data_IF_319624565183
#
_entry.id   IF_319624565183
#
_cell.length_a   1.000
_cell.length_b   1.000
_cell.length_c   1.000
_cell.angle_alpha   90.00
_cell.angle_beta   90.00
_cell.angle_gamma   90.00
#
_symmetry.space_group_name_H-M   'P 1'
#
loop_
_entity.id
_entity.type
_entity.pdbx_description
1 polymer ?
#
# COMPACT_ATOMS: atom_id res chain seq x y z
N UNK A 1 -14.12 11.73 -5.87
CA UNK A 1 -12.77 11.56 -5.56
C UNK A 1 -13.05 11.74 -3.72
N UNK A 2 -11.98 10.72 -3.22
CA UNK A 2 -11.43 10.69 -1.59
C UNK A 2 -10.72 11.92 -1.18
N UNK A 3 -11.28 12.46 -0.71
CA UNK A 3 -10.75 14.23 0.53
C UNK A 3 -9.58 13.85 1.33
N UNK A 4 -9.24 15.10 1.73
CA UNK A 4 -7.95 14.62 2.96
C UNK A 4 -9.00 13.84 4.32
N UNK A 5 -10.08 13.97 4.74
CA UNK A 5 -10.67 13.15 6.02
C UNK A 5 -10.37 11.25 4.81
N UNK A 6 -10.95 11.04 3.95
CA UNK A 6 -10.97 9.73 3.68
C UNK A 6 -9.85 9.27 3.57
N UNK A 7 -8.73 9.92 2.87
CA UNK A 7 -7.46 9.24 2.76
C UNK A 7 -6.85 9.76 3.73
N UNK A 8 -7.34 10.11 5.04
CA UNK A 8 -6.79 10.00 6.29
C UNK A 8 -7.18 8.58 6.90
N UNK A 9 -8.81 8.44 6.58
CA UNK A 9 -8.80 7.55 7.34
C UNK A 9 -8.51 5.89 6.69
N UNK A 10 -8.91 6.29 5.87
CA UNK A 10 -7.95 4.37 4.44
C UNK A 10 -5.90 4.74 4.92
N UNK A 11 -5.70 5.69 5.14
CA UNK A 11 -3.98 5.45 5.48
C UNK A 11 -4.10 4.89 7.40
N UNK A 12 -4.96 5.47 7.84
CA UNK A 12 -4.73 4.63 9.29
C UNK A 12 -5.51 2.96 9.50
N UNK A 13 -6.55 3.13 9.00
CA UNK A 13 -6.70 1.71 8.50
C UNK A 13 -5.52 0.68 7.76
N UNK A 14 -4.65 1.13 6.79
CA UNK A 14 -3.65 0.39 6.16
C UNK A 14 -2.51 0.45 7.48
N UNK A 15 -2.77 1.81 7.78
CA UNK A 15 -1.28 1.46 9.01
C UNK A 15 -1.37 0.41 9.89
N UNK A 16 -2.78 0.63 10.71
CA UNK A 16 -2.89 -0.27 11.53
C UNK A 16 -3.07 -2.13 11.64
N UNK A 17 -3.00 -2.10 9.68
CA UNK A 17 -3.32 -3.79 9.26
C UNK A 17 -1.67 -4.16 8.99
N UNK A 18 -0.67 -3.33 8.59
CA UNK A 18 0.66 -3.83 8.14
C UNK A 18 1.68 -2.95 8.62
N UNK A 19 1.69 -1.79 9.31
CA UNK A 19 2.87 -1.23 10.12
C UNK A 19 3.61 -1.92 11.46
N UNK A 20 4.53 -2.25 11.20
CA UNK A 20 5.46 -3.06 11.88
C UNK A 20 5.95 -4.47 11.52
N UNK A 21 4.96 -4.96 10.26
CA UNK A 21 5.32 -6.64 9.96
C UNK A 21 5.88 -6.39 8.98
N UNK A 22 7.00 -6.98 8.68
CA UNK A 22 7.77 -7.33 7.15
C UNK A 22 6.73 -7.68 6.12
N UNK A 23 6.73 -6.95 4.75
CA UNK A 23 6.62 -7.45 3.86
C UNK A 23 6.90 -8.60 3.05
N UNK A 24 6.02 -9.79 3.27
CA UNK A 24 6.27 -10.93 2.79
C UNK A 24 6.28 -11.28 1.21
N UNK A 25 5.73 -10.25 0.49
CA UNK A 25 5.21 -10.24 -0.80
C UNK A 25 4.82 -8.57 -1.14
N UNK A 26 5.22 -8.26 -2.07
CA UNK A 26 5.32 -7.06 -2.73
C UNK A 26 4.43 -6.75 -4.24
N UNK A 27 4.08 -6.41 -4.75
CA UNK A 27 3.35 -6.46 -5.94
C UNK A 27 3.13 -5.02 -6.65
N UNK A 28 3.57 -4.63 -7.79
CA UNK A 28 3.25 -3.76 -8.97
C UNK A 28 2.50 -4.14 -9.63
N UNK A 29 1.62 -3.24 -10.75
CA UNK A 29 1.23 -3.58 -11.57
C UNK A 29 2.10 -3.40 -13.21
N UNK A 30 3.13 -1.86 -12.50
CA UNK A 30 3.81 -1.51 -13.94
C UNK A 30 5.10 -1.91 -13.82
N UNK A 31 5.79 -2.48 -15.16
CA UNK A 31 6.84 -3.46 -15.55
C UNK A 31 8.06 -2.20 -14.99
N UNK A 32 7.93 -0.98 -15.11
CA UNK A 32 8.96 -0.11 -14.46
C UNK A 32 8.92 -0.08 -12.96
N UNK A 33 8.11 -0.38 -12.22
CA UNK A 33 8.18 -0.65 -10.73
C UNK A 33 8.29 -2.08 -10.45
N UNK A 34 8.57 -3.15 -11.14
CA UNK A 34 8.94 -4.47 -10.91
C UNK A 34 10.01 -4.70 -10.21
N UNK A 35 11.55 -4.04 -10.67
CA UNK A 35 12.93 -4.04 -10.07
C UNK A 35 12.51 -3.49 -8.29
N UNK A 36 11.47 -2.92 -7.78
CA UNK A 36 11.57 -2.61 -6.22
C UNK A 36 10.64 -3.63 -6.00
N UNK A 37 9.78 -4.31 -6.40
CA UNK A 37 9.77 -5.52 -5.60
C UNK A 37 10.43 -6.87 -4.80
N UNK A 38 11.65 -6.90 -4.85
CA UNK A 38 12.84 -7.52 -4.98
C UNK A 38 13.50 -6.40 -3.82
N UNK A 39 13.42 -5.39 -3.82
CA UNK A 39 14.03 -4.47 -2.99
C UNK A 39 12.97 -4.01 -0.97
N UNK A 40 11.80 -4.58 -1.71
CA UNK A 40 11.37 -3.80 -0.37
C UNK A 40 10.23 -5.30 -0.26
N UNK A 41 10.26 -6.53 -0.69
CA UNK A 41 10.56 -7.78 -0.14
C UNK A 41 10.99 -7.69 1.41
N UNK A 42 10.34 -8.35 2.14
CA UNK A 42 11.69 -8.55 3.76
C UNK A 42 11.95 -7.23 4.41
N UNK A 43 11.32 -6.53 4.46
CA UNK A 43 11.64 -5.32 4.76
C UNK A 43 9.95 -4.98 5.25
N UNK A 44 10.52 -3.70 6.28
CA UNK A 44 9.41 -3.65 7.62
C UNK A 44 9.05 -3.13 6.69
N UNK A 45 6.99 -2.70 7.03
CA UNK A 45 6.81 -1.33 7.10
C UNK A 45 6.82 -0.93 8.05
N UNK A 46 6.79 1.00 7.45
CA UNK A 46 7.46 1.58 9.10
C UNK A 46 6.31 2.11 9.60
N UNK A 47 5.32 2.69 8.29
CA UNK A 47 4.62 4.03 8.35
C UNK A 47 3.54 3.91 7.10
N UNK A 48 2.18 4.09 7.36
CA UNK A 48 1.27 4.42 6.15
C UNK A 48 1.15 6.41 6.45
N UNK A 49 1.45 7.52 5.94
CA UNK A 49 1.17 8.56 5.92
C UNK A 49 0.85 9.23 5.12
N UNK A 50 -0.49 10.05 5.33
CA UNK A 50 -1.20 10.72 4.18
C UNK A 50 -0.89 11.81 3.71
N UNK A 51 -0.54 12.23 3.11
CA UNK A 51 0.34 13.50 2.34
C UNK A 51 -0.67 14.74 1.36
N UNK A 52 -1.81 14.94 2.57
CA UNK A 52 -3.31 15.85 1.57
C UNK A 52 -4.57 14.49 0.69
N UNK A 53 -4.00 14.60 -0.23
CA UNK A 53 -4.74 13.22 -1.15
C UNK A 53 -3.91 12.28 -1.33
N UNK A 54 -2.17 12.33 -1.08
CA UNK A 54 -1.83 11.22 -1.30
C UNK A 54 -1.76 10.43 0.04
N UNK A 55 -1.26 9.18 -0.41
CA UNK A 55 -0.66 8.24 0.52
C UNK A 55 0.99 7.62 0.48
N UNK A 56 2.02 8.00 1.45
CA UNK A 56 3.07 7.40 1.49
C UNK A 56 3.08 6.10 2.28
N UNK A 57 3.92 4.80 1.90
CA UNK A 57 4.00 3.49 2.54
C UNK A 57 5.47 3.67 2.59
N UNK A 58 5.81 3.84 3.85
CA UNK A 58 7.26 3.90 4.17
C UNK A 58 8.22 2.94 4.66
N UNK A 59 8.89 2.65 4.12
CA UNK A 59 9.98 0.98 4.34
C UNK A 59 11.60 1.39 5.42
N UNK A 60 11.59 0.20 5.70
CA UNK A 60 12.85 0.23 6.80
C UNK A 60 14.18 0.56 6.02
N UNK A 61 14.22 0.30 4.53
CA UNK A 61 15.29 0.53 4.02
C UNK A 61 15.62 2.10 3.18
N UNK A 62 14.92 2.96 3.81
CA UNK A 62 14.77 4.44 3.40
C UNK A 62 13.94 4.29 2.35
N UNK A 63 13.08 3.44 1.57
CA UNK A 63 12.19 3.71 0.21
C UNK A 63 10.82 4.22 1.18
N UNK A 64 9.96 4.48 -0.13
CA UNK A 64 8.74 5.11 0.46
C UNK A 64 8.01 4.67 -1.27
N UNK A 65 6.80 3.98 -1.15
CA UNK A 65 6.16 3.97 -1.87
C UNK A 65 5.04 5.07 -2.53
N UNK A 66 4.71 6.17 -3.15
CA UNK A 66 3.94 7.47 -2.99
C UNK A 66 2.90 6.53 -3.77
N UNK A 67 1.52 6.92 -3.30
CA UNK A 67 0.25 6.94 -4.26
C UNK A 67 -0.83 7.33 -3.89
N UNK A 68 -1.32 8.34 -5.38
CA UNK A 68 -2.39 8.87 -5.18
C UNK A 68 -3.60 8.50 -5.65
N UNK A 69 -4.84 8.86 -5.36
CA UNK A 69 -6.13 7.28 -5.73
C UNK A 69 -6.50 8.47 -6.59
N UNK A 70 -6.11 9.53 -7.49
CA UNK A 70 -7.52 9.98 -8.37
C UNK A 70 -9.00 10.36 -7.88
N UNK A 71 -9.40 9.91 -9.22
CA UNK A 71 -10.75 9.85 -9.24
C UNK A 71 -11.58 8.22 -8.42
N UNK A 72 -10.41 7.42 -8.74
CA UNK A 72 -11.05 6.01 -9.06
C UNK A 72 -10.13 4.89 -8.23
N UNK A 73 -9.37 5.21 -7.54
CA UNK A 73 -8.22 4.43 -6.55
C UNK A 73 -8.81 4.25 -5.28
N UNK A 74 -8.98 3.21 -4.67
CA UNK A 74 -9.57 3.00 -3.36
C UNK A 74 -8.18 1.33 -3.15
N UNK A 75 -7.99 1.58 -1.64
CA UNK A 75 -7.27 0.83 -1.14
C UNK A 75 -8.17 -0.30 -0.63
N UNK A 76 -8.02 -1.15 -0.31
CA UNK A 76 -8.77 -2.54 0.07
C UNK A 76 -7.82 -3.07 1.17
N UNK A 77 -7.92 -3.87 2.53
CA UNK A 77 -7.44 -4.51 3.33
C UNK A 77 -8.03 -5.60 3.24
N UNK A 78 -7.57 -6.97 3.59
CA UNK A 78 -8.04 -8.09 3.30
C UNK A 78 -7.20 -9.16 4.34
N UNK A 79 -7.96 -9.92 4.76
CA UNK A 79 -7.19 -11.65 5.53
C UNK A 79 -5.84 -11.93 4.57
N UNK A 80 -4.89 -12.29 5.39
CA UNK A 80 -3.41 -12.93 3.96
C UNK A 80 -4.41 -14.12 3.25
N UNK A 81 -3.80 -14.17 2.11
CA UNK A 81 -4.54 -15.64 1.27
C UNK A 81 -6.12 -14.75 0.57
N UNK A 82 -6.79 -14.40 1.11
CA UNK A 82 -7.56 -13.54 0.42
C UNK A 82 -7.44 -12.64 -0.69
N UNK A 83 -8.50 -12.99 -1.42
CA UNK A 83 -8.93 -12.12 -3.07
C UNK A 83 -9.83 -11.19 -2.66
N UNK A 84 -10.17 -9.78 -2.64
CA UNK A 84 -10.85 -9.12 -2.43
C UNK A 84 -11.89 -9.28 -3.86
N UNK A 85 -13.31 -9.65 -3.31
CA UNK A 85 -14.12 -9.84 -4.85
C UNK A 85 -14.27 -8.35 -5.19
N UNK A 86 -13.20 -8.47 -6.87
CA UNK A 86 -13.49 -6.97 -7.49
C UNK A 86 -13.08 -6.97 -8.97
N UNK A 87 -13.59 -6.29 -9.56
CA UNK A 87 -13.62 -5.95 -10.78
C UNK A 87 -12.26 -5.30 -10.79
N UNK A 88 -11.86 -4.53 -10.20
CA UNK A 88 -10.71 -4.02 -10.17
C UNK A 88 -9.57 -4.13 -10.60
N UNK A 89 -8.77 -3.43 -11.10
CA UNK A 89 -7.08 -4.21 -11.17
C UNK A 89 -6.75 -3.77 -10.51
N UNK A 90 -5.82 -4.62 -9.65
CA UNK A 90 -4.57 -4.47 -8.73
C UNK A 90 -3.72 -3.67 -9.09
N UNK A 91 -3.04 -2.55 -8.63
CA UNK A 91 -2.13 -1.73 -8.75
C UNK A 91 -0.75 -1.86 -8.03
N UNK A 92 -1.04 -1.77 -7.24
CA UNK A 92 -0.24 -2.32 -5.88
C UNK A 92 -0.67 -2.88 -4.99
N UNK A 93 0.24 -3.93 -4.60
CA UNK A 93 -0.18 -4.57 -2.92
C UNK A 93 1.41 -4.74 -2.33
N UNK A 94 0.92 -5.34 -0.60
CA UNK A 94 1.63 -5.43 0.25
C UNK A 94 1.18 -6.93 0.60
N UNK A 95 1.67 -7.63 0.64
CA UNK A 95 1.39 -8.67 1.92
C UNK A 95 2.10 -8.88 3.07
N UNK A 96 1.74 -9.08 4.41
CA UNK A 96 2.35 -9.08 5.18
C UNK A 96 1.39 -10.56 6.09
N UNK A 97 2.47 -11.16 7.07
CA UNK A 97 2.02 -12.32 7.52
C UNK A 97 0.58 -12.25 8.53
#
# INVERSE_FOLDING_TARGET
>A
MPEGPEIRRAADKIHRAIAGNIAADVFFAFDHLKPYEDELVGRTVTAVTPYGKAMVTSFDNGLGVYSHNQLYGKWVTCQPHAAPDTRRQLRFAVHTP
#
